data_IF_963441713615
#
_entry.id   IF_963441713615
#
_cell.length_a   1.000
_cell.length_b   1.000
_cell.length_c   1.000
_cell.angle_alpha   90.00
_cell.angle_beta   90.00
_cell.angle_gamma   90.00
#
_symmetry.space_group_name_H-M   'P 1'
#
loop_
_entity.id
_entity.type
_entity.pdbx_description
1 polymer ?
#
# COMPACT_ATOMS: atom_id res chain seq x y z
N UNK A 1 26.81 4.47 4.06
CA UNK A 1 26.13 4.99 4.18
C UNK A 1 25.30 4.58 4.31
N UNK A 2 24.84 4.70 3.49
CA UNK A 2 24.21 4.64 4.00
C UNK A 2 23.37 4.78 3.04
N UNK A 3 22.88 4.45 3.05
CA UNK A 3 22.39 4.55 2.08
C UNK A 3 21.18 4.88 2.53
N UNK A 4 20.98 5.33 3.03
CA UNK A 4 20.20 5.80 2.81
C UNK A 4 19.64 5.80 1.61
N UNK A 5 19.59 5.95 1.69
CA UNK A 5 18.58 6.34 0.57
C UNK A 5 19.18 6.85 -0.13
N UNK A 6 19.38 6.34 -1.60
CA UNK A 6 19.59 6.58 -2.52
C UNK A 6 18.49 7.71 -3.18
N UNK A 7 17.37 7.29 -2.22
CA UNK A 7 16.08 7.99 -2.97
C UNK A 7 16.13 9.30 -1.87
N UNK A 8 16.77 9.16 -0.66
CA UNK A 8 16.16 10.50 0.04
C UNK A 8 15.00 10.46 0.63
N UNK A 9 14.56 9.46 0.44
CA UNK A 9 12.81 10.07 1.55
C UNK A 9 12.43 8.35 2.02
N UNK A 10 11.45 8.16 2.39
CA UNK A 10 10.41 7.14 2.87
C UNK A 10 8.91 7.52 2.87
N UNK A 11 8.61 6.33 2.86
CA UNK A 11 6.99 6.24 2.83
C UNK A 11 6.61 4.98 3.21
N UNK A 12 5.78 5.59 4.47
CA UNK A 12 4.64 4.96 5.28
C UNK A 12 3.50 5.01 5.51
N UNK A 13 2.80 3.69 5.53
CA UNK A 13 1.15 4.48 5.23
C UNK A 13 0.87 3.73 6.92
N UNK A 14 0.03 4.45 7.44
CA UNK A 14 -0.92 4.95 8.34
C UNK A 14 -2.39 3.81 8.38
N UNK A 15 -1.94 3.23 8.78
CA UNK A 15 -3.65 2.31 9.80
C UNK A 15 -4.25 2.56 10.78
N UNK A 16 -5.91 3.05 11.03
CA UNK A 16 -5.91 3.76 12.03
C UNK A 16 -5.88 2.42 13.62
N UNK A 17 -5.30 2.15 14.37
CA UNK A 17 -5.31 1.67 15.67
C UNK A 17 -4.18 0.47 15.37
N UNK A 18 -3.15 1.01 14.35
CA UNK A 18 -1.94 0.57 14.12
C UNK A 18 -0.21 1.41 13.88
N UNK A 19 0.41 0.63 14.30
CA UNK A 19 1.75 1.76 14.07
C UNK A 19 1.82 1.60 12.49
N UNK A 20 2.85 2.99 12.55
CA UNK A 20 2.89 3.17 10.67
C UNK A 20 4.00 2.44 10.24
N UNK A 21 3.55 1.72 9.18
CA UNK A 21 4.25 0.66 8.36
C UNK A 21 5.24 1.12 7.20
N UNK A 22 6.62 1.08 6.87
CA UNK A 22 7.35 1.73 5.90
C UNK A 22 7.11 0.38 4.90
N UNK A 23 6.96 1.58 3.74
CA UNK A 23 6.90 0.18 2.71
C UNK A 23 8.11 0.85 1.51
N UNK A 24 8.89 -0.91 1.48
CA UNK A 24 10.02 -0.58 0.75
C UNK A 24 9.94 -0.18 -0.59
N UNK A 25 10.86 -0.26 -1.26
CA UNK A 25 10.80 0.44 -2.85
C UNK A 25 10.46 -1.22 -3.46
N UNK A 26 9.59 -1.29 -4.79
CA UNK A 26 8.71 -2.11 -5.49
C UNK A 26 7.61 -2.25 -4.85
N UNK A 27 7.20 -3.54 -4.77
CA UNK A 27 5.41 -3.71 -4.79
C UNK A 27 5.33 -3.94 -3.21
N UNK A 28 4.18 -3.87 -2.92
CA UNK A 28 3.72 -3.95 -1.79
C UNK A 28 2.07 -3.96 -1.90
N UNK A 29 1.54 -5.39 -1.12
CA UNK A 29 0.52 -5.71 -1.39
C UNK A 29 -0.24 -5.55 0.02
N UNK A 30 -1.20 -4.99 -0.33
CA UNK A 30 -2.41 -4.21 0.91
C UNK A 30 -3.62 -5.19 0.87
N UNK A 31 -4.17 -5.60 1.97
CA UNK A 31 -5.17 -6.16 2.00
C UNK A 31 -5.62 -7.10 2.91
N UNK A 32 -6.57 -7.86 3.39
CA UNK A 32 -6.89 -8.82 4.48
C UNK A 32 -6.06 -9.66 4.56
N UNK A 33 -5.34 -10.47 3.84
CA UNK A 33 -4.67 -11.20 4.02
C UNK A 33 -3.63 -11.22 5.23
N UNK A 34 -3.11 -11.78 5.78
CA UNK A 34 -2.31 -11.99 6.95
C UNK A 34 -0.80 -12.01 6.06
N UNK A 35 -0.53 -12.39 4.99
CA UNK A 35 0.42 -12.41 4.08
C UNK A 35 1.12 -11.12 3.50
N UNK A 36 -0.26 -10.15 2.83
CA UNK A 36 0.17 -8.70 2.71
C UNK A 36 1.20 -7.76 3.46
N UNK A 37 1.84 -7.28 3.29
CA UNK A 37 2.98 -6.54 3.50
C UNK A 37 1.78 -5.22 4.96
N UNK A 38 0.89 -4.76 3.90
CA UNK A 38 -0.30 -4.13 4.72
C UNK A 38 -1.62 -4.70 5.16
N UNK A 39 -1.52 -5.36 6.19
CA UNK A 39 -2.71 -5.97 6.17
C UNK A 39 -3.93 -5.35 6.95
N UNK A 40 -5.36 -5.37 6.63
CA UNK A 40 -6.71 -4.22 6.85
C UNK A 40 -7.42 -5.29 7.21
N UNK A 41 -7.80 -6.15 8.12
CA UNK A 41 -8.26 -6.95 8.94
C UNK A 41 -10.37 -6.54 8.61
N UNK A 42 -10.25 -6.23 7.72
CA UNK A 42 -12.04 -5.99 7.47
C UNK A 42 -12.57 -6.69 6.80
N UNK A 43 -14.30 -6.79 6.94
CA UNK A 43 -14.45 -7.79 5.93
C UNK A 43 -15.12 -6.75 4.42
N UNK A 44 -15.13 -5.80 4.47
CA UNK A 44 -15.15 -4.79 3.21
C UNK A 44 -13.87 -4.78 2.01
N UNK A 45 -12.94 -5.51 2.71
CA UNK A 45 -11.12 -5.38 2.26
C UNK A 45 -11.20 -7.19 1.40
N UNK A 46 -10.82 -6.96 0.51
CA UNK A 46 -10.35 -8.08 -0.39
C UNK A 46 -9.24 -8.54 -0.07
N UNK A 47 -8.92 -10.12 -0.06
CA UNK A 47 -7.96 -10.51 0.40
C UNK A 47 -6.15 -9.94 -0.35
N UNK A 48 -6.56 -10.14 -1.48
CA UNK A 48 -5.45 -9.18 -1.88
C UNK A 48 -5.93 -7.69 -2.90
N UNK A 49 -6.12 -6.55 -2.06
CA UNK A 49 -7.15 -5.62 -2.27
C UNK A 49 -6.03 -4.81 -3.36
N UNK A 50 -5.49 -3.87 -3.51
CA UNK A 50 -4.42 -3.18 -4.18
C UNK A 50 -2.82 -3.19 -3.90
N UNK A 51 -2.48 -3.30 -4.49
CA UNK A 51 -0.53 -2.67 -4.31
C UNK A 51 -0.37 -1.23 -4.58
N UNK A 52 0.80 -1.35 -3.92
CA UNK A 52 1.53 -0.12 -3.70
C UNK A 52 2.93 -0.31 -4.65
N UNK A 53 3.05 0.67 -5.48
CA UNK A 53 4.27 0.45 -6.48
C UNK A 53 5.02 1.79 -5.81
N UNK A 54 6.30 1.47 -5.21
CA UNK A 54 7.00 2.52 -4.67
C UNK A 54 8.52 2.48 -5.43
N UNK A 55 8.54 3.76 -6.32
CA UNK A 55 9.43 4.11 -6.79
C UNK A 55 10.38 5.19 -6.80
N UNK A 56 11.20 5.44 -6.95
CA UNK A 56 12.18 6.74 -6.84
C UNK A 56 11.46 8.23 -6.89
N UNK A 57 10.72 8.77 -5.88
CA UNK A 57 10.44 10.02 -6.47
C UNK A 57 8.96 10.06 -6.77
N UNK A 58 8.27 8.63 -6.76
CA UNK A 58 7.19 8.40 -7.18
C UNK A 58 6.49 6.80 -6.49
N UNK A 59 5.09 7.30 -6.43
CA UNK A 59 4.21 5.84 -5.62
C UNK A 59 2.87 6.39 -5.73
N UNK A 60 3.01 4.94 -7.15
CA UNK A 60 1.43 4.54 -7.54
C UNK A 60 0.31 3.49 -6.59
N UNK A 61 -0.40 3.24 -6.79
CA UNK A 61 -1.70 2.38 -6.54
C UNK A 61 -2.55 1.73 -7.45
N UNK A 62 -2.31 0.73 -7.37
CA UNK A 62 -3.53 0.17 -8.35
C UNK A 62 -4.25 -1.00 -7.71
N UNK A 63 -5.57 -1.00 -8.10
CA UNK A 63 -6.65 -1.95 -7.40
C UNK A 63 -6.34 -3.53 -7.95
N UNK A 64 -6.29 -4.37 -7.54
CA UNK A 64 -6.07 -6.16 -7.80
C UNK A 64 -7.38 -6.61 -8.31
N UNK A 65 -8.67 -5.97 -8.19
CA UNK A 65 -10.07 -6.83 -8.69
C UNK A 65 -10.62 -6.55 -7.63
N UNK A 66 -10.47 -5.64 -6.49
CA UNK A 66 -11.02 -5.98 -5.24
C UNK A 66 -12.83 -5.66 -5.71
N UNK A 67 -13.26 -6.58 -4.63
CA UNK A 67 -14.76 -6.43 -4.64
C UNK A 67 -15.82 -4.87 -4.77
N UNK A 68 -14.96 -4.37 -3.41
CA UNK A 68 -15.52 -2.91 -2.92
C UNK A 68 -14.68 -1.84 -3.98
N UNK A 69 -13.70 -2.27 -4.52
CA UNK A 69 -13.05 -0.79 -5.10
C UNK A 69 -11.86 -0.08 -4.40
N UNK A 70 -11.02 0.46 -4.74
CA UNK A 70 -9.97 0.79 -4.70
C UNK A 70 -10.52 2.27 -4.47
N UNK A 71 -10.32 3.57 -3.60
CA UNK A 71 -10.09 5.15 -3.51
C UNK A 71 -9.28 5.83 -2.90
N UNK A 72 -9.03 6.68 -3.38
CA UNK A 72 -8.00 7.72 -3.11
C UNK A 72 -8.78 8.99 -3.31
N UNK A 73 -9.22 10.12 -1.94
CA UNK A 73 -9.70 11.03 -1.59
C UNK A 73 -10.95 10.90 -2.79
N UNK A 74 -11.36 9.91 -2.64
CA UNK A 74 -12.86 10.03 -3.24
C UNK A 74 -13.03 9.09 -4.60
N UNK A 75 -11.74 9.41 -5.14
CA UNK A 75 -11.87 9.11 -6.62
C UNK A 75 -11.55 7.47 -6.79
N UNK A 76 -11.99 6.16 -7.49
CA UNK A 76 -12.07 5.38 -7.87
C UNK A 76 -10.62 5.06 -8.60
N UNK A 77 -9.76 4.31 -7.62
CA UNK A 77 -8.18 3.87 -8.82
C UNK A 77 -8.25 2.26 -9.36
N UNK A 78 -7.89 2.45 -10.52
CA UNK A 78 -8.18 1.63 -11.09
C UNK A 78 -7.01 0.33 -11.28
N UNK A 79 -6.92 -0.77 -11.95
CA UNK A 79 -5.81 -1.89 -12.09
C UNK A 79 -5.15 -1.50 -12.85
#
# INVERSE_FOLDING_TARGET
MNQVDQTGWQIFVEVPGKAPIELPPGESVIGRSRACIVQIAETTVSRQHAIFVVEPGKVRLRDLGSTNGTFVNGERVDG
#
